data_IF_146465546538
#
_entry.id   IF_146465546538
#
_cell.length_a   1.000
_cell.length_b   1.000
_cell.length_c   1.000
_cell.angle_alpha   90.00
_cell.angle_beta   90.00
_cell.angle_gamma   90.00
#
_symmetry.space_group_name_H-M   'P 1'
#
loop_
_entity.id
_entity.type
_entity.pdbx_description
1 polymer ?
#
# COMPACT_ATOMS: atom_id res chain seq x y z
N UNK A 1 38.98 14.33 -9.64
CA UNK A 1 37.23 13.69 -10.41
C UNK A 1 36.17 13.29 -8.85
N UNK A 2 35.17 13.68 -8.78
CA UNK A 2 34.13 13.34 -7.82
C UNK A 2 33.10 12.37 -8.73
N UNK A 3 32.43 11.56 -8.20
CA UNK A 3 31.66 10.51 -8.75
C UNK A 3 30.63 11.43 -9.59
N UNK A 4 30.34 12.51 -9.41
CA UNK A 4 28.88 13.30 -9.70
C UNK A 4 29.50 13.73 -11.37
N UNK A 5 30.97 13.92 -11.75
CA UNK A 5 31.36 15.04 -13.66
C UNK A 5 30.62 13.64 -14.57
N UNK A 6 30.37 12.41 -14.02
CA UNK A 6 30.05 11.71 -14.97
C UNK A 6 28.88 10.85 -14.81
N UNK A 7 27.71 11.35 -14.10
CA UNK A 7 26.51 10.79 -14.18
C UNK A 7 25.37 11.86 -15.44
N UNK A 8 24.50 10.83 -16.07
CA UNK A 8 23.90 11.11 -17.47
C UNK A 8 22.73 11.56 -16.68
N UNK A 9 22.46 13.47 -16.91
CA UNK A 9 21.71 14.25 -16.37
C UNK A 9 20.16 13.70 -16.76
N UNK A 10 18.97 13.36 -15.60
CA UNK A 10 18.32 13.11 -15.75
C UNK A 10 16.87 13.88 -15.43
N UNK A 11 17.46 15.15 -15.36
CA UNK A 11 16.39 16.01 -14.68
C UNK A 11 15.01 15.98 -15.88
N UNK A 12 15.53 16.26 -16.82
CA UNK A 12 14.22 16.25 -17.98
C UNK A 12 13.28 15.23 -17.73
N UNK A 13 14.21 14.02 -17.48
CA UNK A 13 12.82 12.49 -17.23
C UNK A 13 12.28 12.26 -16.30
N UNK A 14 12.94 13.01 -14.95
CA UNK A 14 11.98 13.21 -13.62
C UNK A 14 10.65 14.20 -14.44
N UNK A 15 10.59 15.17 -15.20
CA UNK A 15 9.86 16.04 -15.43
C UNK A 15 8.90 15.04 -16.29
N UNK A 16 9.63 14.54 -17.23
CA UNK A 16 8.60 13.80 -18.30
C UNK A 16 7.51 13.12 -17.48
N UNK A 17 8.48 12.10 -16.97
CA UNK A 17 8.10 11.23 -16.08
C UNK A 17 6.70 11.51 -15.08
N UNK A 18 7.20 13.00 -13.96
CA UNK A 18 6.02 13.49 -13.02
C UNK A 18 4.68 13.85 -14.17
N UNK A 19 5.09 14.64 -15.38
CA UNK A 19 3.78 14.84 -16.13
C UNK A 19 3.10 13.73 -16.62
N UNK A 20 3.73 12.20 -16.82
CA UNK A 20 2.74 11.56 -17.60
C UNK A 20 1.70 10.63 -15.87
N UNK A 21 2.87 10.78 -14.85
CA UNK A 21 2.36 10.42 -13.74
C UNK A 21 0.70 11.07 -13.22
N UNK A 22 0.85 12.96 -13.66
CA UNK A 22 -0.20 13.71 -12.97
C UNK A 22 -1.18 12.96 -14.08
N UNK A 23 -0.86 12.72 -14.92
CA UNK A 23 -2.31 12.39 -16.43
C UNK A 23 -2.73 10.85 -15.71
N UNK A 24 -2.06 10.30 -15.28
CA UNK A 24 -2.52 8.93 -14.72
C UNK A 24 -2.45 8.47 -13.61
N UNK A 25 -3.46 7.66 -13.28
CA UNK A 25 -3.56 6.79 -12.16
C UNK A 25 -3.00 5.75 -11.78
N UNK A 26 -2.56 5.06 -12.93
CA UNK A 26 -1.47 3.92 -13.11
C UNK A 26 -0.82 3.61 -14.06
N UNK A 27 0.96 3.33 -13.60
CA UNK A 27 1.94 3.32 -14.77
C UNK A 27 2.67 2.56 -14.75
N UNK A 28 3.27 1.64 -15.65
CA UNK A 28 4.40 0.84 -15.83
C UNK A 28 5.74 1.79 -15.63
N UNK A 29 6.68 1.92 -15.04
CA UNK A 29 8.04 2.12 -15.57
C UNK A 29 9.14 1.26 -15.26
N UNK A 30 9.15 0.58 -16.64
CA UNK A 30 9.68 0.01 -17.44
C UNK A 30 11.36 -0.03 -17.34
N UNK A 31 12.31 -0.70 -17.19
CA UNK A 31 13.64 -0.83 -17.83
C UNK A 31 14.24 -2.31 -17.46
N UNK A 32 15.49 -2.03 -18.34
CA UNK A 32 16.39 -3.63 -17.62
C UNK A 32 16.96 -3.67 -16.53
N UNK A 33 17.60 -4.70 -16.19
CA UNK A 33 18.38 -4.92 -14.96
C UNK A 33 19.77 -4.25 -15.40
N UNK A 34 19.94 -3.62 -14.27
CA UNK A 34 21.74 -2.65 -13.95
C UNK A 34 20.76 -1.62 -14.76
N UNK A 35 19.93 -1.03 -15.49
CA UNK A 35 19.92 0.37 -16.47
C UNK A 35 19.42 1.62 -15.11
N UNK A 36 19.70 1.74 -13.70
CA UNK A 36 19.54 2.51 -12.97
C UNK A 36 18.10 2.84 -12.63
N UNK A 37 17.04 1.81 -12.25
CA UNK A 37 15.78 1.89 -12.28
C UNK A 37 15.41 2.86 -10.75
N UNK A 38 16.23 2.01 -9.62
CA UNK A 38 16.13 1.90 -8.29
C UNK A 38 16.77 3.58 -8.10
N UNK A 39 17.68 4.21 -9.03
CA UNK A 39 18.40 5.36 -8.33
C UNK A 39 17.42 6.56 -9.24
N UNK A 40 16.66 5.76 -10.41
CA UNK A 40 16.02 6.91 -11.12
C UNK A 40 14.59 7.38 -10.16
N UNK A 41 13.73 6.10 -9.60
CA UNK A 41 13.11 6.09 -8.49
C UNK A 41 12.99 6.57 -7.50
N UNK A 42 14.55 6.74 -6.95
CA UNK A 42 14.71 7.47 -5.79
C UNK A 42 15.16 8.94 -5.65
N UNK A 43 15.57 9.16 -7.12
CA UNK A 43 16.02 10.71 -6.92
C UNK A 43 14.25 11.70 -7.39
N UNK A 44 13.65 10.70 -8.06
CA UNK A 44 12.07 11.29 -8.05
C UNK A 44 10.99 11.64 -7.43
N UNK A 45 11.51 10.40 -6.02
CA UNK A 45 10.92 10.31 -4.71
C UNK A 45 11.15 11.74 -4.18
N UNK A 46 12.64 12.14 -4.06
CA UNK A 46 13.08 13.28 -3.64
C UNK A 46 12.90 14.41 -4.24
N UNK A 47 12.53 14.47 -5.49
CA UNK A 47 12.11 15.72 -6.44
C UNK A 47 10.95 16.15 -5.93
N UNK A 48 10.26 15.13 -6.00
CA UNK A 48 8.60 15.48 -5.72
C UNK A 48 7.68 15.12 -4.58
N UNK A 49 9.10 14.75 -3.41
CA UNK A 49 8.15 14.80 -2.43
C UNK A 49 7.42 15.80 -1.54
N UNK A 50 7.36 17.22 -2.24
CA UNK A 50 6.21 18.05 -2.06
C UNK A 50 4.65 17.96 -2.71
N UNK A 51 4.94 17.21 -3.45
CA UNK A 51 3.46 16.87 -4.46
C UNK A 51 2.98 15.85 -4.20
N UNK A 52 3.78 14.36 -3.80
CA UNK A 52 3.23 13.28 -3.21
C UNK A 52 3.68 12.66 -1.85
N UNK A 53 3.08 11.78 -1.72
CA UNK A 53 3.62 10.89 -0.56
C UNK A 53 3.84 9.56 -0.88
N UNK A 54 4.66 9.28 -1.26
CA UNK A 54 5.19 7.69 -1.75
C UNK A 54 5.33 6.80 -0.89
N UNK A 55 4.91 5.48 -1.50
CA UNK A 55 4.95 4.74 -0.48
C UNK A 55 5.87 3.47 -1.12
N UNK A 56 6.96 3.31 -1.39
CA UNK A 56 7.76 2.39 -1.74
C UNK A 56 8.04 1.08 -1.11
N UNK A 57 7.39 -0.08 -1.73
CA UNK A 57 7.56 -1.49 -1.27
C UNK A 57 8.36 -1.97 -2.41
N UNK A 58 9.33 -3.41 -1.58
CA UNK A 58 10.30 -4.27 -2.05
C UNK A 58 9.58 -5.56 -2.07
N UNK A 59 9.80 -6.67 -2.80
CA UNK A 59 8.97 -7.33 -3.09
C UNK A 59 10.07 -8.49 -2.67
N UNK A 60 11.48 -8.47 -1.97
CA UNK A 60 12.12 -9.36 -1.72
C UNK A 60 11.62 -10.23 -0.21
N UNK A 61 10.61 -10.48 -0.17
CA UNK A 61 10.14 -11.59 0.54
C UNK A 61 8.83 -12.06 -0.20
N UNK A 62 8.32 -11.74 -0.89
CA UNK A 62 7.38 -12.83 -1.51
C UNK A 62 7.82 -13.93 -2.51
N UNK A 63 9.08 -13.88 -2.81
CA UNK A 63 9.62 -15.04 -3.58
C UNK A 63 9.03 -16.46 -3.07
N UNK A 64 9.32 -16.82 -2.03
CA UNK A 64 8.96 -18.22 -1.66
C UNK A 64 7.75 -18.05 -0.42
N UNK A 65 6.62 -17.35 -0.90
CA UNK A 65 5.40 -17.44 0.22
C UNK A 65 3.94 -17.70 -0.71
N UNK A 66 3.37 -18.64 0.13
CA UNK A 66 2.04 -19.04 -0.23
C UNK A 66 1.50 -18.08 -1.78
N UNK A 67 0.61 -18.29 -2.72
CA UNK A 67 -0.46 -17.15 -3.34
C UNK A 67 -1.66 -16.17 -2.31
N UNK A 68 -2.00 -17.22 -1.25
CA UNK A 68 -2.64 -16.31 -0.23
C UNK A 68 -2.34 -15.46 0.46
N UNK A 69 -0.77 -15.46 0.75
CA UNK A 69 -0.33 -14.48 1.77
C UNK A 69 0.15 -13.33 1.31
N UNK A 70 0.98 -13.47 -0.23
CA UNK A 70 1.11 -12.24 -0.96
C UNK A 70 0.19 -10.89 -0.07
N UNK A 71 -0.77 -10.81 -0.74
CA UNK A 71 -1.27 -9.68 -0.44
C UNK A 71 -2.06 -9.65 0.78
N UNK A 72 -1.41 -10.56 2.04
CA UNK A 72 -1.01 -9.89 3.39
C UNK A 72 -0.24 -9.08 3.50
N UNK A 73 0.85 -9.97 2.89
CA UNK A 73 2.31 -9.39 2.97
C UNK A 73 2.54 -7.81 2.08
N UNK A 74 1.87 -7.61 1.09
CA UNK A 74 1.79 -6.52 0.22
C UNK A 74 0.85 -5.26 1.28
N UNK A 75 -0.15 -5.42 2.04
CA UNK A 75 -1.08 -4.77 2.80
C UNK A 75 -0.25 -4.12 4.44
N UNK A 76 0.52 -5.48 4.98
CA UNK A 76 1.78 -5.45 5.82
C UNK A 76 2.40 -4.35 5.95
N UNK A 77 3.22 -4.20 4.30
CA UNK A 77 4.76 -3.27 3.85
C UNK A 77 3.94 -1.77 3.48
N UNK A 78 2.41 -1.77 2.80
CA UNK A 78 2.23 -0.65 3.04
C UNK A 78 2.46 0.24 4.29
N UNK A 79 1.54 -0.76 5.47
CA UNK A 79 1.15 0.09 6.78
C UNK A 79 2.27 0.08 7.24
N UNK A 80 3.64 -0.63 7.49
CA UNK A 80 4.82 -0.32 7.84
C UNK A 80 5.19 0.81 7.26
N UNK A 81 5.80 0.83 6.08
CA UNK A 81 5.71 2.06 5.12
C UNK A 81 5.30 3.57 5.59
N UNK A 82 3.42 3.53 5.93
CA UNK A 82 2.97 4.54 5.92
C UNK A 82 3.47 5.14 7.43
N UNK A 83 3.56 3.97 8.12
CA UNK A 83 4.00 4.07 9.72
C UNK A 83 5.48 4.65 10.46
N UNK A 84 6.03 4.68 8.50
CA UNK A 84 7.25 4.67 9.21
C UNK A 84 7.85 6.22 8.96
N UNK A 85 6.54 6.52 7.56
CA UNK A 85 6.54 7.88 7.05
C UNK A 85 6.60 9.14 8.49
N UNK A 86 7.70 10.34 8.52
CA UNK A 86 7.62 11.04 9.57
C UNK A 86 5.98 12.09 9.30
N UNK A 87 5.50 12.17 7.57
CA UNK A 87 4.45 12.94 7.26
C UNK A 87 2.84 12.15 8.20
N UNK A 88 3.79 11.30 8.49
CA UNK A 88 2.03 10.57 8.84
C UNK A 88 1.94 10.49 10.73
N UNK A 89 1.28 11.83 10.93
CA UNK A 89 1.44 11.54 12.84
C UNK A 89 -0.07 10.92 13.06
N UNK A 90 -0.09 9.65 13.65
CA UNK A 90 -1.23 8.89 14.05
C UNK A 90 -1.64 9.41 15.54
N UNK A 91 -1.47 10.17 15.92
CA UNK A 91 -2.14 10.98 16.94
C UNK A 91 -2.98 11.70 16.63
N UNK A 92 -2.77 12.95 15.42
CA UNK A 92 -3.80 13.43 14.98
C UNK A 92 -4.63 12.84 13.32
N UNK A 93 -4.61 11.68 13.10
CA UNK A 93 -5.46 10.91 12.23
C UNK A 93 -6.65 10.64 13.17
N UNK A 94 -7.66 10.92 12.72
CA UNK A 94 -9.27 10.35 13.32
C UNK A 94 -9.82 8.60 12.95
N UNK A 95 -9.52 7.56 13.46
CA UNK A 95 -9.31 6.67 12.82
C UNK A 95 -11.13 6.09 12.86
N UNK A 96 -11.72 6.03 11.96
CA UNK A 96 -13.53 5.33 11.18
C UNK A 96 -13.36 4.47 12.35
N UNK A 97 -14.68 4.38 12.87
CA UNK A 97 -15.38 4.18 13.90
C UNK A 97 -15.73 2.30 13.70
N UNK A 98 -15.88 2.19 12.44
CA UNK A 98 -15.87 0.93 11.07
C UNK A 98 -14.41 -0.25 11.79
N UNK A 99 -13.63 0.70 11.09
CA UNK A 99 -11.83 -0.02 11.92
C UNK A 99 -11.71 -0.25 13.11
N UNK A 100 -12.28 0.51 13.90
CA UNK A 100 -12.18 0.32 15.48
C UNK A 100 -13.23 -0.78 15.96
N UNK A 101 -14.27 -0.87 15.37
CA UNK A 101 -15.30 -2.03 15.80
C UNK A 101 -14.92 -3.16 14.66
N UNK A 102 -14.37 -3.08 13.64
CA UNK A 102 -13.69 -4.75 13.08
C UNK A 102 -12.92 -5.31 13.71
N UNK A 103 -11.45 -4.26 14.38
CA UNK A 103 -10.33 -4.99 15.44
C UNK A 103 -10.68 -5.33 15.99
N UNK A 104 -11.94 -4.89 16.80
CA UNK A 104 -12.29 -5.80 18.30
C UNK A 104 -13.33 -6.75 18.06
N UNK A 105 -14.13 -6.98 16.95
CA UNK A 105 -15.06 -8.07 16.85
C UNK A 105 -14.54 -9.07 16.56
N UNK A 106 -13.22 -8.87 15.44
CA UNK A 106 -12.64 -10.27 14.77
C UNK A 106 -11.52 -10.40 15.92
N UNK A 107 -10.97 -10.10 16.69
CA UNK A 107 -9.75 -10.34 17.83
C UNK A 107 -9.68 -9.97 18.99
N UNK A 108 -10.55 -11.54 19.56
CA UNK A 108 -10.24 -11.79 21.04
C UNK A 108 -8.98 -12.40 21.31
N UNK A 109 -7.80 -12.00 20.61
CA UNK A 109 -6.40 -11.65 20.60
C UNK A 109 -5.83 -10.47 20.48
N UNK A 110 -5.58 -10.22 21.87
CA UNK A 110 -4.83 -8.47 21.82
C UNK A 110 -3.25 -8.54 21.41
N UNK A 111 -2.78 -9.77 20.45
CA UNK A 111 -0.80 -9.77 20.11
C UNK A 111 -1.13 -9.58 18.91
N UNK A 112 -1.85 -9.89 17.83
CA UNK A 112 -1.91 -9.93 15.98
C UNK A 112 -1.22 -8.33 15.55
N UNK A 113 -1.34 -7.29 16.10
CA UNK A 113 -0.92 -6.41 15.63
C UNK A 113 0.84 -6.16 16.38
N UNK A 114 1.21 -6.82 17.07
CA UNK A 114 2.03 -7.18 18.12
C UNK A 114 3.42 -7.92 17.42
N UNK A 115 2.23 -9.51 16.63
CA UNK A 115 2.97 -10.52 16.28
C UNK A 115 3.43 -9.76 14.50
N UNK A 116 2.49 -8.98 14.05
CA UNK A 116 2.98 -7.93 13.27
C UNK A 116 4.52 -7.40 12.72
N UNK A 117 4.72 -7.27 14.15
CA UNK A 117 6.15 -6.49 14.65
C UNK A 117 7.52 -7.83 15.28
N UNK A 118 6.77 -9.15 15.27
CA UNK A 118 7.61 -9.96 15.76
C UNK A 118 7.82 -10.77 14.63
N UNK A 119 7.13 -10.63 13.29
CA UNK A 119 7.84 -10.83 11.92
C UNK A 119 8.50 -9.96 11.44
N UNK A 120 8.82 -8.77 11.65
CA UNK A 120 9.97 -8.00 11.24
C UNK A 120 10.83 -8.59 11.63
N UNK A 121 11.84 -9.23 10.72
CA UNK A 121 13.33 -9.90 11.18
C UNK A 121 13.92 -8.66 10.90
N UNK A 122 15.14 -8.59 11.77
CA UNK A 122 15.87 -7.29 11.52
C UNK A 122 16.67 -7.08 9.76
N UNK A 123 15.83 -7.17 8.89
CA UNK A 123 15.64 -6.44 7.73
C UNK A 123 15.97 -5.08 7.75
N UNK A 124 17.07 -4.79 7.50
CA UNK A 124 18.02 -3.68 6.92
C UNK A 124 16.89 -3.93 5.25
N UNK A 125 15.80 -3.01 5.52
CA UNK A 125 14.99 -2.85 4.16
C UNK A 125 15.70 -2.52 3.03
N UNK A 126 16.19 -2.64 2.01
CA UNK A 126 17.37 -2.56 1.26
C UNK A 126 17.05 -1.39 0.75
N UNK A 127 17.77 -0.40 1.05
CA UNK A 127 17.21 0.86 0.19
C UNK A 127 16.20 2.32 1.47
N UNK A 128 16.06 1.91 2.55
CA UNK A 128 15.27 2.78 3.47
C UNK A 128 15.48 2.73 4.51
N UNK A 129 16.39 3.35 5.24
CA UNK A 129 15.98 3.68 6.64
C UNK A 129 15.32 3.79 7.09
N UNK A 130 14.38 2.46 7.92
CA UNK A 130 13.37 2.40 8.72
C UNK A 130 12.95 2.50 9.70
N UNK A 131 12.82 3.78 10.35
CA UNK A 131 12.68 3.86 11.64
C UNK A 131 11.78 3.37 12.76
N UNK A 132 12.20 1.70 12.88
CA UNK A 132 10.98 0.19 13.38
C UNK A 132 10.63 0.84 14.77
N UNK A 133 11.22 1.87 15.63
CA UNK A 133 11.08 2.36 17.09
C UNK A 133 9.65 2.98 16.56
N UNK A 134 9.55 4.33 15.50
CA UNK A 134 9.30 5.03 15.39
C UNK A 134 7.47 3.82 14.96
N UNK A 135 7.59 3.34 14.45
CA UNK A 135 6.75 2.00 13.68
C UNK A 135 6.08 1.52 15.50
N UNK A 136 6.82 1.29 15.82
CA UNK A 136 5.95 1.04 17.44
C UNK A 136 5.55 1.36 18.15
N UNK A 137 6.07 2.78 18.07
CA UNK A 137 5.56 3.84 18.54
C UNK A 137 3.75 4.44 18.15
N UNK A 138 3.79 4.52 17.09
CA UNK A 138 2.83 4.71 16.31
C UNK A 138 1.42 4.02 16.22
N UNK A 139 1.99 2.56 16.27
CA UNK A 139 1.32 1.06 16.44
C UNK A 139 0.31 1.16 17.82
N UNK A 140 2.06 1.58 18.82
CA UNK A 140 1.21 1.22 20.36
C UNK A 140 -0.09 2.65 20.41
N UNK A 141 0.38 3.74 19.80
CA UNK A 141 -0.65 5.04 19.71
C UNK A 141 -2.09 4.39 19.29
N UNK A 142 -2.28 3.68 17.94
CA UNK A 142 -3.33 3.10 17.72
C UNK A 142 -3.82 2.33 18.31
N UNK A 143 -3.21 1.56 19.03
CA UNK A 143 -3.83 0.52 20.18
C UNK A 143 -4.57 1.67 21.16
N UNK A 144 -4.08 2.41 21.57
CA UNK A 144 -4.22 3.01 22.94
C UNK A 144 -5.56 3.38 22.19
N UNK A 145 -5.85 4.28 21.14
CA UNK A 145 -6.83 5.01 20.50
C UNK A 145 -8.12 3.64 20.32
N UNK A 146 -7.74 2.30 20.02
CA UNK A 146 -8.79 1.41 19.74
C UNK A 146 -9.34 1.33 21.27
N UNK A 147 -8.32 1.40 22.40
CA UNK A 147 -8.52 1.03 23.68
C UNK A 147 -10.12 2.10 24.24
N UNK A 148 -9.50 3.14 24.17
CA UNK A 148 -10.11 4.51 24.58
C UNK A 148 -11.62 4.74 23.81
N UNK A 149 -11.89 3.95 22.86
CA UNK A 149 -13.04 4.15 21.84
C UNK A 149 -13.65 2.84 22.61
N UNK A 150 -13.03 1.63 22.71
CA UNK A 150 -13.59 0.53 23.77
C UNK A 150 -14.30 1.15 25.02
N UNK A 151 -13.41 1.44 25.69
CA UNK A 151 -14.50 2.19 27.33
C UNK A 151 -15.86 3.42 26.72
N UNK A 152 -15.60 4.21 25.80
CA UNK A 152 -16.55 4.86 25.25
C UNK A 152 -18.04 4.13 24.89
N UNK A 153 -17.35 2.97 24.27
CA UNK A 153 -18.58 2.25 23.75
C UNK A 153 -19.08 1.20 24.68
N UNK A 154 -18.42 0.69 25.77
CA UNK A 154 -19.31 -0.17 26.40
C UNK A 154 -20.50 0.50 26.61
N UNK A 155 -20.41 2.13 27.13
CA UNK A 155 -21.46 2.59 27.78
C UNK A 155 -22.91 2.62 26.47
N UNK A 156 -22.82 2.55 25.59
CA UNK A 156 -23.67 2.74 24.74
C UNK A 156 -24.27 1.09 24.03
N UNK A 157 -25.57 0.28 24.34
CA UNK A 157 -25.88 -1.30 24.25
C UNK A 157 -26.57 -0.91 23.00
N UNK A 158 -26.83 -1.55 21.84
CA UNK A 158 -27.22 -1.67 20.79
C UNK A 158 -27.03 -1.49 19.25
N UNK A 159 -25.79 -0.68 19.17
CA UNK A 159 -25.30 -0.82 17.55
C UNK A 159 -24.10 -2.03 17.25
N UNK A 160 -23.54 -2.51 18.29
CA UNK A 160 -22.24 -3.30 17.30
C UNK A 160 -22.71 -4.58 16.41
N UNK A 161 -24.26 -5.00 16.92
CA UNK A 161 -24.89 -6.33 15.98
C UNK A 161 -25.02 -6.35 14.66
N UNK A 162 -25.56 -4.77 13.89
CA UNK A 162 -25.63 -4.26 12.52
C UNK A 162 -24.34 -4.32 11.86
N UNK A 163 -22.92 -3.44 12.60
CA UNK A 163 -22.17 -3.56 12.32
C UNK A 163 -21.51 -4.63 11.67
N UNK A 164 -21.62 -5.70 12.69
CA UNK A 164 -20.92 -7.03 12.31
C UNK A 164 -21.12 -7.93 11.65
N UNK A 165 -22.78 -7.96 11.22
CA UNK A 165 -23.64 -8.71 10.18
C UNK A 165 -23.25 -7.69 8.76
N UNK A 166 -23.20 -6.79 8.60
CA UNK A 166 -22.52 -6.06 7.30
C UNK A 166 -20.76 -6.38 6.91
N UNK A 167 -19.81 -6.90 7.99
CA UNK A 167 -18.69 -7.02 7.28
C UNK A 167 -18.95 -8.59 7.31
N UNK A 168 -19.42 -9.28 8.08
CA UNK A 168 -19.39 -10.84 8.09
C UNK A 168 -19.79 -11.05 6.71
N UNK A 169 -21.15 -10.87 5.99
CA UNK A 169 -21.40 -10.73 4.85
C UNK A 169 -20.31 -10.69 3.73
N UNK A 170 -19.37 -10.30 3.88
CA UNK A 170 -18.38 -9.70 2.54
C UNK A 170 -17.01 -10.97 3.42
N UNK A 171 -16.87 -11.27 4.09
CA UNK A 171 -15.74 -12.42 4.34
C UNK A 171 -16.16 -13.90 3.03
N UNK A 172 -14.67 -14.13 2.68
CA UNK A 172 -14.73 -15.44 1.21
C UNK A 172 -14.53 -14.32 -0.15
N UNK A 173 -14.98 -13.13 0.05
CA UNK A 173 -15.50 -12.55 -0.98
C UNK A 173 -14.19 -11.61 -2.05
N UNK A 174 -14.19 -11.21 -2.54
CA UNK A 174 -13.16 -10.30 -3.42
C UNK A 174 -13.11 -9.31 -2.92
N UNK A 175 -14.32 -8.67 -1.86
CA UNK A 175 -14.67 -7.25 -1.64
C UNK A 175 -14.74 -7.77 0.06
N UNK A 176 -13.92 -8.68 0.78
CA UNK A 176 -13.31 -8.97 1.80
C UNK A 176 -12.69 -7.40 2.10
N UNK A 177 -12.81 -6.49 3.35
CA UNK A 177 -12.31 -5.42 3.97
C UNK A 177 -12.24 -6.14 4.76
N UNK A 178 -10.45 -6.87 4.86
CA UNK A 178 -10.06 -6.69 5.61
C UNK A 178 -9.18 -5.32 6.75
N UNK A 179 -9.53 -5.55 8.19
CA UNK A 179 -8.53 -4.67 9.22
C UNK A 179 -7.52 -4.04 8.83
N UNK A 180 -6.78 -4.38 8.44
CA UNK A 180 -5.34 -3.55 7.98
C UNK A 180 -5.50 -2.70 6.41
N UNK A 181 -6.29 -3.45 5.62
CA UNK A 181 -6.68 -2.45 4.27
C UNK A 181 -7.77 -1.36 4.54
N UNK A 182 -8.65 -1.70 5.61
CA UNK A 182 -9.44 -0.65 6.05
C UNK A 182 -8.21 0.74 7.02
N UNK A 183 -7.86 0.55 7.91
CA UNK A 183 -6.56 1.16 8.52
C UNK A 183 -5.82 2.07 7.99
N UNK A 184 -5.40 1.26 6.73
CA UNK A 184 -4.64 2.00 5.39
C UNK A 184 -5.39 2.87 4.86
N UNK A 185 -6.51 2.89 4.51
CA UNK A 185 -7.48 3.64 4.24
C UNK A 185 -7.29 4.75 4.89
N UNK A 186 -8.20 4.95 6.47
CA UNK A 186 -8.22 5.48 7.10
C UNK A 186 -7.18 6.51 7.36
N UNK A 187 -5.51 5.88 7.41
CA UNK A 187 -5.02 6.38 7.22
C UNK A 187 -4.68 7.53 6.13
N UNK A 188 -4.75 7.26 4.97
CA UNK A 188 -4.39 7.62 3.93
C UNK A 188 -5.53 9.15 3.46
N UNK A 189 -6.55 8.67 3.85
CA UNK A 189 -8.12 9.72 3.98
C UNK A 189 -7.55 10.80 4.80
N UNK A 190 -7.29 10.58 6.23
CA UNK A 190 -6.94 11.03 7.16
C UNK A 190 -5.77 12.37 6.96
N UNK A 191 -4.94 11.79 6.22
CA UNK A 191 -3.65 12.37 5.75
C UNK A 191 -4.00 13.35 4.42
N UNK A 192 -4.86 13.15 3.57
CA UNK A 192 -5.06 14.08 2.57
C UNK A 192 -6.29 14.66 2.74
N UNK A 193 -6.83 15.16 3.54
CA UNK A 193 -8.07 16.27 4.13
C UNK A 193 -7.07 16.71 5.06
N UNK A 194 -5.84 16.28 5.42
CA UNK A 194 -4.86 17.63 5.87
C UNK A 194 -4.18 17.87 4.85
N UNK A 195 -3.82 17.37 3.42
CA UNK A 195 -2.73 18.23 2.90
C UNK A 195 -3.30 17.97 1.28
N UNK A 196 -4.42 18.62 0.83
CA UNK A 196 -5.15 18.73 -0.04
C UNK A 196 -4.72 18.68 -1.06
N UNK A 197 -3.41 19.37 -1.62
CA UNK A 197 -2.80 19.38 -3.07
C UNK A 197 -1.73 18.04 -2.94
N UNK A 198 -1.41 17.02 -1.90
CA UNK A 198 -0.51 15.62 -1.92
C UNK A 198 -1.04 15.01 -3.05
N UNK A 199 -0.80 13.95 -3.55
CA UNK A 199 -1.32 12.77 -3.95
C UNK A 199 -0.61 11.47 -3.64
N UNK A 200 -1.77 10.54 -3.18
CA UNK A 200 -0.33 9.41 -2.24
C UNK A 200 -0.53 8.35 -3.35
N UNK A 201 1.31 8.27 -3.34
CA UNK A 201 1.79 7.18 -4.53
C UNK A 201 1.84 6.12 -4.07
N UNK A 202 1.87 4.43 -4.38
CA UNK A 202 2.05 3.46 -3.85
C UNK A 202 3.23 2.92 -5.30
N UNK A 203 4.07 2.78 -4.95
CA UNK A 203 5.31 2.35 -5.64
C UNK A 203 5.62 0.88 -5.72
N UNK A 204 5.46 0.08 -6.62
CA UNK A 204 5.67 -1.24 -6.88
C UNK A 204 6.87 -1.87 -7.28
N UNK A 205 8.37 -2.18 -6.66
CA UNK A 205 9.69 -2.12 -7.49
C UNK A 205 10.06 -3.83 -7.42
N UNK A 206 10.65 -3.64 -8.27
CA UNK A 206 11.49 -4.94 -9.28
C UNK A 206 9.91 -5.88 -9.37
N UNK A 207 9.04 -5.52 -9.42
CA UNK A 207 8.19 -7.35 -9.79
C UNK A 207 8.08 -7.99 -10.60
N UNK A 208 8.90 -8.11 -11.34
CA UNK A 208 9.39 -9.10 -12.56
C UNK A 208 10.50 -9.71 -12.27
N UNK A 209 10.69 -10.22 -10.59
CA UNK A 209 11.63 -10.94 -9.90
C UNK A 209 10.83 -11.74 -8.75
N UNK A 210 9.80 -11.93 -8.59
CA UNK A 210 9.05 -13.08 -7.59
C UNK A 210 8.00 -13.90 -9.03
N UNK A 211 7.42 -15.11 -8.01
CA UNK A 211 6.78 -16.30 -8.99
C UNK A 211 5.55 -15.52 -9.55
N UNK A 212 5.70 -15.71 -10.60
CA UNK A 212 5.25 -15.39 -11.59
C UNK A 212 3.18 -15.66 -11.60
N UNK A 213 3.03 -16.46 -10.35
CA UNK A 213 1.82 -16.34 -10.24
C UNK A 213 1.63 -15.55 -9.52
N UNK A 214 2.26 -14.91 -8.49
CA UNK A 214 2.19 -13.73 -7.55
C UNK A 214 2.45 -12.55 -8.46
N UNK A 215 3.28 -12.12 -9.56
CA UNK A 215 2.97 -10.85 -10.48
C UNK A 215 1.83 -10.76 -11.03
N UNK A 216 1.06 -11.59 -11.50
CA UNK A 216 -0.19 -11.74 -12.19
C UNK A 216 -1.32 -11.33 -11.41
N UNK A 217 -1.40 -12.01 -10.00
CA UNK A 217 -1.89 -11.79 -8.65
C UNK A 217 -1.76 -10.42 -8.58
N UNK A 218 -0.84 -9.80 -7.97
CA UNK A 218 -0.42 -8.34 -8.04
C UNK A 218 -1.05 -7.56 -8.52
N UNK A 219 -0.81 -8.03 -10.23
CA UNK A 219 -1.56 -6.78 -10.83
C UNK A 219 -3.02 -7.51 -11.10
N UNK A 220 -3.49 -8.03 -11.20
CA UNK A 220 -5.16 -8.40 -10.95
C UNK A 220 -5.54 -7.64 -9.75
N UNK A 221 -5.17 -7.78 -8.30
CA UNK A 221 -5.44 -7.12 -7.25
C UNK A 221 -5.22 -5.39 -7.34
N UNK A 222 -4.64 -5.07 -8.05
CA UNK A 222 -4.53 -3.58 -8.11
C UNK A 222 -5.18 -3.03 -9.52
N UNK A 223 -5.91 -3.99 -10.43
CA UNK A 223 -6.54 -3.49 -11.56
C UNK A 223 -7.84 -3.64 -10.94
N UNK A 224 -8.23 -4.94 -10.15
CA UNK A 224 -9.42 -5.19 -9.97
C UNK A 224 -10.35 -4.63 -9.22
N UNK A 225 -9.25 -3.65 -8.18
CA UNK A 225 -9.66 -2.77 -6.81
C UNK A 225 -9.94 -1.20 -7.90
N UNK A 226 -9.23 -1.30 -8.96
CA UNK A 226 -9.24 0.49 -9.56
C UNK A 226 -10.86 0.38 -10.55
N UNK A 227 -11.15 -0.57 -10.80
CA UNK A 227 -12.06 -0.80 -12.36
C UNK A 227 -13.67 -0.65 -11.68
N UNK A 228 -13.63 -0.54 -10.49
CA UNK A 228 -15.23 -0.72 -10.05
C UNK A 228 -15.40 0.42 -10.57
N UNK A 229 -16.38 0.62 -11.66
CA UNK A 229 -17.10 1.77 -12.26
C UNK A 229 -18.57 1.97 -11.24
N UNK A 230 -18.56 2.67 -10.23
CA UNK A 230 -19.58 3.12 -9.77
C UNK A 230 -19.47 1.79 -8.06
N UNK A 231 -18.49 2.32 -7.12
CA UNK A 231 -19.22 1.79 -6.14
C UNK A 231 -20.27 2.25 -5.64
N UNK A 232 -21.66 1.53 -4.98
CA UNK A 232 -23.04 2.16 -4.14
C UNK A 232 -22.81 2.99 -3.11
N UNK A 233 -23.26 3.53 -2.76
CA UNK A 233 -22.74 5.85 -2.05
C UNK A 233 -21.74 4.95 -0.86
N UNK A 234 -22.40 4.01 -0.08
CA UNK A 234 -21.98 3.45 0.84
C UNK A 234 -20.30 3.10 0.44
N UNK A 235 -20.04 2.29 -0.31
CA UNK A 235 -18.58 1.88 -0.59
C UNK A 235 -18.16 3.27 -1.10
N UNK A 236 -18.67 3.99 -2.20
CA UNK A 236 -17.89 5.24 -2.65
C UNK A 236 -17.26 6.35 -1.60
N UNK A 237 -18.29 6.16 -0.15
CA UNK A 237 -17.55 7.07 0.82
C UNK A 237 -16.68 6.43 1.31
N UNK A 238 -16.07 5.32 0.80
CA UNK A 238 -15.44 4.55 1.83
C UNK A 238 -13.94 4.25 1.77
N UNK A 239 -14.30 4.13 -0.01
CA UNK A 239 -12.84 4.06 -1.04
C UNK A 239 -12.40 5.51 -1.85
N UNK A 240 -13.79 6.44 -1.75
CA UNK A 240 -12.90 7.60 -2.03
C UNK A 240 -13.13 7.46 -3.96
N UNK A 241 -14.34 6.40 -4.02
CA UNK A 241 -14.64 6.24 -5.84
C UNK A 241 -13.01 5.55 -6.44
N UNK A 242 -11.80 5.85 -5.68
CA UNK A 242 -10.86 5.04 -6.97
C UNK A 242 -10.28 3.72 -6.37
N UNK A 243 -10.13 3.04 -5.32
CA UNK A 243 -9.49 1.82 -4.76
C UNK A 243 -9.55 1.62 -3.52
N UNK A 244 -9.60 0.31 -3.00
CA UNK A 244 -9.36 -0.23 -1.48
C UNK A 244 -8.58 0.10 -0.47
N UNK A 245 -7.45 0.67 -1.33
CA UNK A 245 -6.17 1.71 -0.14
C UNK A 245 -6.36 3.08 -0.15
N UNK A 246 -7.46 4.10 -1.26
CA UNK A 246 -7.33 5.05 -1.42
C UNK A 246 -6.37 5.78 -1.61
N UNK A 247 -5.50 4.87 -2.62
CA UNK A 247 -4.46 5.86 -3.03
C UNK A 247 -4.82 6.64 -4.25
N UNK A 248 -3.73 7.26 -4.66
CA UNK A 248 -4.13 8.30 -5.63
C UNK A 248 -3.36 7.50 -7.16
N UNK A 249 -2.76 7.27 -6.75
CA UNK A 249 -1.72 6.84 -7.57
C UNK A 249 -0.86 5.11 -7.75
N UNK A 250 -0.73 4.81 -8.85
CA UNK A 250 -0.18 3.37 -8.08
C UNK A 250 1.21 3.30 -9.51
N UNK A 251 2.25 2.84 -9.32
CA UNK A 251 3.40 3.06 -10.20
C UNK A 251 3.72 1.69 -9.97
N UNK A 252 4.03 0.54 -11.00
CA UNK A 252 4.89 -0.86 -11.10
C UNK A 252 6.32 -0.30 -11.86
N UNK A 253 7.27 -0.24 -11.26
CA UNK A 253 8.59 -0.74 -11.00
C UNK A 253 9.08 -2.30 -11.64
N UNK A 254 9.02 -2.35 -12.92
CA UNK A 254 9.72 -3.59 -14.18
C UNK A 254 10.54 -3.73 -14.72
N UNK A 255 10.43 -4.76 -15.65
CA UNK A 255 11.03 -5.09 -17.12
C UNK A 255 9.70 -5.66 -17.65
N UNK A 256 9.18 -4.78 -18.28
CA UNK A 256 8.11 -5.27 -18.74
C UNK A 256 8.14 -6.30 -19.92
N UNK A 257 9.39 -6.37 -20.57
CA UNK A 257 9.68 -7.28 -21.64
C UNK A 257 10.10 -9.00 -21.01
N UNK A 258 10.29 -8.49 -19.78
CA UNK A 258 10.22 -9.81 -18.87
C UNK A 258 9.21 -10.31 -18.38
N UNK A 259 8.62 -9.05 -18.48
CA UNK A 259 6.96 -9.93 -17.74
C UNK A 259 6.34 -10.17 -18.86
N UNK A 260 6.40 -9.97 -19.62
CA UNK A 260 5.87 -10.04 -21.47
C UNK A 260 6.02 -11.40 -21.08
N UNK A 261 7.45 -12.15 -21.65
CA UNK A 261 8.29 -13.49 -21.40
C UNK A 261 7.30 -14.38 -20.52
N UNK A 262 7.58 -13.89 -19.39
CA UNK A 262 6.86 -14.67 -18.20
C UNK A 262 5.05 -14.94 -18.64
N UNK A 263 4.13 -13.88 -19.14
CA UNK A 263 3.58 -14.38 -19.33
C UNK A 263 2.97 -15.25 -20.62
N UNK A 264 4.02 -14.94 -21.78
CA UNK A 264 3.84 -16.29 -22.75
C UNK A 264 4.29 -17.41 -22.59
N UNK A 265 5.29 -18.05 -21.57
CA UNK A 265 5.35 -19.05 -20.68
C UNK A 265 4.34 -19.52 -20.21
N UNK A 266 3.67 -19.00 -19.50
CA UNK A 266 2.66 -19.20 -18.54
C UNK A 266 1.33 -19.74 -19.64
N UNK A 267 1.02 -19.09 -19.95
CA UNK A 267 -0.33 -18.76 -20.94
C UNK A 267 -0.43 -19.15 -22.30
N UNK A 268 0.97 -19.23 -23.10
CA UNK A 268 1.01 -19.45 -24.19
C UNK A 268 1.48 -18.22 -25.18
N UNK A 269 2.42 -18.66 -26.10
CA UNK A 269 2.82 -17.50 -26.91
C UNK A 269 1.77 -16.60 -27.94
N UNK A 270 0.87 -17.59 -28.13
CA UNK A 270 -0.19 -16.65 -28.93
C UNK A 270 -1.43 -16.19 -28.24
N UNK A 271 -1.17 -15.94 -27.06
CA UNK A 271 -2.28 -15.08 -26.21
C UNK A 271 -2.05 -13.49 -26.07
N UNK A 272 -2.81 -13.09 -25.98
CA UNK A 272 -2.40 -11.49 -26.08
C UNK A 272 -2.52 -10.80 -24.75
N UNK A 273 -0.99 -10.17 -24.39
CA UNK A 273 -0.06 -9.42 -23.63
C UNK A 273 -1.21 -8.36 -23.14
#
# INVERSE_FOLDING_TARGET
MTTEENMIPIESYLKDFQQYLDANSRCILSAKFGNGKSYFVSRFINEYSREYLFIPIYHVNYQVMDNKDIFELIKRDILIKLLSSEEININEIELNTASLFYYFFTNNQEDRLLDILSIIPDINIYGIDINISNVIKKLKNIKAKFETYKEQFKSVDKTSELYITKFDSLKGSIYEFDTISQLICDIIQEYKKKNLTKKVVLIIEDLDRIDPAHIFRILNVFSAHFDRYTPGPVEFDKTCGDNKFCLDKIVTVCDIDNIKKIYAQIYGDKTDF
#
